data_IF_522853073068
#
_entry.id   IF_522853073068
#
_cell.length_a   1.000
_cell.length_b   1.000
_cell.length_c   1.000
_cell.angle_alpha   90.00
_cell.angle_beta   90.00
_cell.angle_gamma   90.00
#
_symmetry.space_group_name_H-M   'P 1'
#
loop_
_entity.id
_entity.type
_entity.pdbx_description
1 polymer ?
#
# COMPACT_ATOMS: atom_id res chain seq x y z
N UNK A 1 36.17 15.84 86.17
CA UNK A 1 35.71 14.94 85.05
C UNK A 1 34.15 14.64 85.67
N UNK A 2 32.89 15.42 84.83
CA UNK A 2 31.88 15.28 84.40
C UNK A 2 31.70 14.03 83.28
N UNK A 3 31.26 12.97 83.80
CA UNK A 3 30.68 11.61 83.20
C UNK A 3 29.18 12.30 82.45
N UNK A 4 28.88 12.08 81.68
CA UNK A 4 27.84 12.28 81.26
C UNK A 4 27.42 10.67 80.99
N UNK A 5 26.26 10.50 82.02
CA UNK A 5 24.92 8.77 81.79
C UNK A 5 24.23 9.04 80.35
N UNK A 6 24.66 8.80 79.61
CA UNK A 6 23.84 7.96 78.17
C UNK A 6 22.13 7.37 79.03
N UNK A 7 21.57 7.98 78.79
CA UNK A 7 19.90 7.38 78.49
C UNK A 7 19.67 6.70 77.71
N UNK A 8 18.91 5.48 78.39
CA UNK A 8 19.11 4.10 77.60
C UNK A 8 18.31 4.27 76.67
N UNK A 9 18.33 4.81 75.27
CA UNK A 9 17.18 4.79 74.56
C UNK A 9 16.60 3.07 73.92
N UNK A 10 16.79 2.25 74.74
CA UNK A 10 16.70 0.66 74.24
C UNK A 10 15.41 0.61 73.76
N UNK A 11 14.19 1.58 74.22
CA UNK A 11 12.70 1.33 73.81
C UNK A 11 12.73 2.43 72.20
N UNK A 12 13.05 3.55 71.97
CA UNK A 12 12.72 4.48 70.99
C UNK A 12 13.14 3.99 69.51
N UNK A 13 14.29 3.05 69.83
CA UNK A 13 15.07 2.78 68.21
C UNK A 13 13.72 1.40 67.85
N UNK A 14 13.34 0.48 68.43
CA UNK A 14 12.42 -0.46 68.32
C UNK A 14 11.06 0.26 68.21
N UNK A 15 10.78 1.46 68.32
CA UNK A 15 9.35 1.70 68.11
C UNK A 15 9.73 2.41 66.73
N UNK A 16 10.82 3.34 66.11
CA UNK A 16 10.75 3.76 64.72
C UNK A 16 11.27 2.49 63.85
N UNK A 17 11.55 1.13 64.27
CA UNK A 17 12.06 0.33 63.43
C UNK A 17 10.88 -0.40 63.38
N UNK A 18 9.79 -0.32 64.66
CA UNK A 18 8.53 -1.20 64.18
C UNK A 18 7.65 -0.36 62.79
N UNK A 19 7.78 0.98 63.57
CA UNK A 19 6.78 2.30 62.65
C UNK A 19 7.28 1.78 60.96
N UNK A 20 8.32 2.13 60.90
CA UNK A 20 9.30 2.00 59.55
C UNK A 20 8.82 0.42 59.27
N UNK A 21 8.71 -0.24 59.90
CA UNK A 21 8.24 -1.74 59.27
C UNK A 21 6.73 -2.00 58.80
N UNK A 22 5.84 -1.13 59.41
CA UNK A 22 4.52 -1.15 58.76
C UNK A 22 4.62 -0.32 58.08
N UNK A 23 5.14 0.95 58.16
CA UNK A 23 4.69 1.50 57.26
C UNK A 23 5.52 0.85 55.35
N UNK A 24 6.48 0.07 55.63
CA UNK A 24 6.80 -0.61 54.29
C UNK A 24 6.16 -1.67 54.11
N UNK A 25 5.10 -2.51 55.43
CA UNK A 25 4.60 -3.18 54.91
C UNK A 25 3.12 -2.51 54.04
N UNK A 26 2.95 -1.32 54.36
CA UNK A 26 1.28 -1.11 53.82
C UNK A 26 1.84 -0.32 52.21
N UNK A 27 3.04 -0.31 52.11
CA UNK A 27 3.72 0.51 50.63
C UNK A 27 3.69 -1.11 50.06
N UNK A 28 4.03 -1.81 50.18
CA UNK A 28 4.76 -3.19 49.67
C UNK A 28 2.98 -3.71 49.23
N UNK A 29 2.00 -3.41 50.44
CA UNK A 29 1.04 -4.43 50.29
C UNK A 29 -0.20 -3.05 49.01
N UNK A 30 0.46 -1.59 48.67
CA UNK A 30 -0.33 -1.36 47.69
C UNK A 30 0.42 -1.65 46.62
N UNK A 31 2.09 -1.27 46.58
CA UNK A 31 2.49 -1.72 45.20
C UNK A 31 2.24 -2.85 44.61
N UNK A 32 2.32 -4.18 45.67
CA UNK A 32 1.74 -5.74 44.85
C UNK A 32 0.39 -5.57 44.52
N UNK A 33 -1.17 -4.80 45.11
CA UNK A 33 -2.10 -4.74 44.35
C UNK A 33 -2.28 -3.58 42.97
N UNK A 34 -1.12 -2.72 42.95
CA UNK A 34 -0.89 -1.97 41.94
C UNK A 34 -0.65 -2.79 40.66
N UNK A 35 0.60 -3.44 41.09
CA UNK A 35 0.88 -3.96 39.95
C UNK A 35 -0.03 -5.54 39.54
N UNK A 36 -1.23 -6.08 40.42
CA UNK A 36 -2.05 -7.19 39.99
C UNK A 36 -3.07 -6.43 39.22
N UNK A 37 -3.42 -5.23 39.62
CA UNK A 37 -4.46 -3.97 38.34
C UNK A 37 -3.81 -4.06 37.62
N UNK A 38 -2.81 -3.43 36.84
CA UNK A 38 -1.82 -3.64 36.02
C UNK A 38 -1.59 -4.47 35.12
N UNK A 39 -1.24 -5.89 35.40
CA UNK A 39 -1.36 -6.73 35.43
C UNK A 39 -2.78 -7.74 34.71
N UNK A 40 -3.69 -7.48 35.25
CA UNK A 40 -5.36 -7.20 34.70
C UNK A 40 -5.94 -6.12 33.65
N UNK A 41 -5.80 -4.52 33.66
CA UNK A 41 -5.47 -4.08 32.90
C UNK A 41 -4.80 -4.67 31.18
N UNK A 42 -3.21 -5.01 31.50
CA UNK A 42 -2.38 -5.37 29.81
C UNK A 42 -3.45 -6.67 29.67
N UNK A 43 -3.59 -7.99 30.52
CA UNK A 43 -4.19 -8.73 30.14
C UNK A 43 -5.65 -8.41 29.51
N UNK A 44 -6.49 -7.45 29.86
CA UNK A 44 -7.79 -7.73 29.24
C UNK A 44 -7.86 -6.34 27.77
N UNK A 45 -6.07 -5.73 27.81
CA UNK A 45 -5.91 -4.95 26.81
C UNK A 45 -5.85 -6.16 25.55
N UNK A 46 -4.85 -7.06 25.91
CA UNK A 46 -4.32 -8.49 24.83
C UNK A 46 -5.14 -8.77 24.61
N UNK A 47 -6.43 -9.07 25.14
CA UNK A 47 -7.70 -10.25 24.89
C UNK A 47 -8.48 -9.45 24.04
N UNK A 48 -8.59 -7.87 24.39
CA UNK A 48 -9.40 -7.18 23.37
C UNK A 48 -9.02 -6.93 21.58
N UNK A 49 -7.47 -7.08 21.91
CA UNK A 49 -6.80 -7.00 20.81
C UNK A 49 -6.54 -8.20 20.30
N UNK A 50 -6.75 -9.28 20.83
CA UNK A 50 -6.92 -10.55 20.47
C UNK A 50 -7.78 -10.93 19.61
N UNK A 51 -8.60 -10.40 19.72
CA UNK A 51 -10.49 -10.27 19.37
C UNK A 51 -10.77 -9.64 17.83
N UNK A 52 -10.09 -8.64 18.01
CA UNK A 52 -9.46 -7.36 17.00
C UNK A 52 -8.61 -8.14 15.60
N UNK A 53 -7.76 -8.98 16.10
CA UNK A 53 -7.07 -9.25 15.18
C UNK A 53 -7.93 -10.56 14.52
N UNK A 54 -8.60 -11.54 15.03
CA UNK A 54 -9.73 -12.45 14.85
C UNK A 54 -10.78 -11.59 13.57
N UNK A 55 -11.27 -10.64 14.64
CA UNK A 55 -11.98 -9.89 13.26
C UNK A 55 -11.47 -9.39 11.71
N UNK A 56 -10.24 -8.47 12.02
CA UNK A 56 -8.98 -8.86 10.55
C UNK A 56 -8.95 -9.91 9.93
N UNK A 57 -8.51 -10.76 10.50
CA UNK A 57 -8.32 -11.78 9.74
C UNK A 57 -9.59 -12.76 8.77
N UNK A 58 -10.66 -12.13 9.35
CA UNK A 58 -11.79 -12.41 8.54
C UNK A 58 -12.40 -11.40 7.61
N UNK A 59 -11.72 -10.05 7.50
CA UNK A 59 -11.30 -9.65 6.41
C UNK A 59 -10.37 -9.70 5.63
N UNK A 60 -9.38 -9.95 5.68
CA UNK A 60 -8.46 -10.53 4.66
C UNK A 60 -8.63 -11.99 3.80
N UNK A 61 -9.97 -12.52 4.70
CA UNK A 61 -10.27 -14.33 4.19
C UNK A 61 -11.33 -13.32 2.99
N UNK A 62 -12.16 -12.47 3.51
CA UNK A 62 -13.11 -11.97 2.59
C UNK A 62 -12.08 -11.44 1.13
N UNK A 63 -11.22 -10.67 1.66
CA UNK A 63 -10.64 -9.95 0.54
C UNK A 63 -10.17 -11.14 -0.50
N UNK A 64 -9.65 -12.08 0.14
CA UNK A 64 -9.22 -12.88 -1.10
C UNK A 64 -10.56 -13.74 -2.19
N UNK A 65 -11.11 -14.33 -1.37
CA UNK A 65 -12.51 -14.38 -2.01
C UNK A 65 -12.97 -13.80 -2.79
N UNK A 66 -13.19 -12.18 -2.38
CA UNK A 66 -14.00 -11.18 -3.25
C UNK A 66 -13.08 -10.84 -4.52
N UNK A 67 -11.76 -11.16 -4.53
CA UNK A 67 -10.30 -10.36 -5.02
C UNK A 67 -9.82 -11.36 -5.95
N UNK A 68 -9.13 -11.98 -5.35
CA UNK A 68 -8.27 -13.00 -5.95
C UNK A 68 -8.96 -13.99 -6.70
N UNK A 69 -9.82 -14.42 -6.40
CA UNK A 69 -10.48 -15.46 -6.34
C UNK A 69 -11.63 -15.07 -7.80
N UNK A 70 -12.10 -14.14 -7.96
CA UNK A 70 -12.18 -12.94 -9.54
C UNK A 70 -11.53 -12.62 -10.03
N UNK A 71 -10.09 -12.52 -9.38
CA UNK A 71 -8.91 -12.46 -10.87
C UNK A 71 -8.39 -13.94 -11.55
N UNK A 72 -8.56 -15.21 -10.44
CA UNK A 72 -7.83 -16.10 -10.86
C UNK A 72 -9.50 -16.93 -12.02
N UNK A 73 -10.61 -15.90 -11.76
CA UNK A 73 -12.41 -16.46 -12.85
C UNK A 73 -11.80 -16.15 -13.85
N UNK A 74 -11.60 -17.24 -14.43
CA UNK A 74 -10.69 -17.14 -15.84
C UNK A 74 -11.62 -17.81 -17.28
N UNK A 75 -12.05 -17.02 -17.74
CA UNK A 75 -13.48 -17.80 -18.85
C UNK A 75 -14.49 -18.49 -18.13
N UNK A 76 -15.52 -17.79 -17.86
CA UNK A 76 -16.77 -18.27 -17.97
C UNK A 76 -17.67 -17.95 -18.36
N UNK A 77 -18.29 -18.51 -19.29
CA UNK A 77 -19.57 -17.99 -19.94
C UNK A 77 -20.43 -17.14 -19.53
N UNK A 78 -20.82 -16.08 -19.86
CA UNK A 78 -20.32 -15.62 -21.43
C UNK A 78 -19.27 -14.89 -21.77
N UNK A 79 -18.30 -14.71 -20.51
CA UNK A 79 -17.25 -13.80 -20.29
C UNK A 79 -15.93 -14.75 -20.69
N UNK A 80 -15.06 -14.23 -22.07
CA UNK A 80 -13.97 -15.17 -21.79
C UNK A 80 -12.73 -14.79 -21.57
N UNK A 81 -12.53 -13.64 -20.23
CA UNK A 81 -11.98 -13.04 -19.34
C UNK A 81 -12.12 -12.01 -18.33
N UNK A 82 -13.33 -12.99 -17.74
CA UNK A 82 -14.15 -12.69 -16.35
C UNK A 82 -12.80 -11.91 -15.06
N UNK A 83 -11.62 -12.53 -15.21
CA UNK A 83 -10.95 -11.39 -13.84
C UNK A 83 -9.60 -10.78 -14.50
N UNK A 84 -8.99 -10.95 -15.56
CA UNK A 84 -7.91 -10.20 -16.17
C UNK A 84 -7.94 -8.98 -16.87
N UNK A 85 -9.39 -8.93 -17.77
CA UNK A 85 -10.01 -7.89 -18.36
C UNK A 85 -11.63 -7.80 -18.32
N UNK A 86 -11.91 -7.74 -16.99
CA UNK A 86 -13.06 -7.27 -16.64
C UNK A 86 -13.84 -6.15 -16.51
N UNK A 87 -15.04 -5.98 -16.76
CA UNK A 87 -15.95 -5.16 -15.99
C UNK A 87 -16.92 -5.16 -14.67
N UNK A 88 -17.78 -4.33 -14.62
CA UNK A 88 -18.78 -4.39 -13.66
C UNK A 88 -19.40 -5.30 -13.92
N UNK A 89 -19.57 -6.18 -14.93
CA UNK A 89 -20.99 -7.22 -15.23
C UNK A 89 -19.94 -8.43 -14.87
N UNK A 90 -18.80 -8.48 -15.36
CA UNK A 90 -18.16 -9.61 -15.39
C UNK A 90 -17.77 -9.92 -13.81
N UNK A 91 -17.53 -8.52 -13.00
CA UNK A 91 -17.65 -8.71 -11.44
C UNK A 91 -18.82 -8.92 -10.72
N UNK A 92 -20.30 -8.26 -11.37
CA UNK A 92 -21.30 -8.86 -10.90
C UNK A 92 -21.89 -10.33 -10.85
N UNK A 93 -21.32 -10.90 -12.43
CA UNK A 93 -21.72 -12.67 -12.69
C UNK A 93 -20.76 -12.95 -11.77
N UNK A 94 -19.41 -12.94 -11.08
CA UNK A 94 -18.52 -13.97 -10.48
C UNK A 94 -19.48 -13.37 -8.96
N UNK A 95 -19.90 -12.31 -8.53
CA UNK A 95 -20.42 -12.10 -7.07
C UNK A 95 -21.88 -13.18 -7.46
N UNK A 96 -22.53 -13.02 -8.22
CA UNK A 96 -23.61 -14.11 -8.50
C UNK A 96 -23.40 -15.26 -8.34
N UNK A 97 -22.83 -15.81 -9.11
CA UNK A 97 -21.97 -17.25 -9.07
C UNK A 97 -21.49 -17.89 -7.62
N UNK A 98 -21.12 -16.69 -6.62
CA UNK A 98 -20.97 -16.91 -5.51
C UNK A 98 -21.70 -17.28 -4.36
N UNK A 99 -23.24 -16.80 -4.93
CA UNK A 99 -24.63 -16.57 -4.32
C UNK A 99 -24.82 -15.00 -3.44
N UNK A 100 -23.47 -14.19 -4.18
CA UNK A 100 -23.84 -12.90 -3.54
C UNK A 100 -24.47 -12.22 -4.23
N UNK A 101 -25.94 -12.26 -3.77
CA UNK A 101 -26.59 -11.12 -4.83
C UNK A 101 -26.93 -9.78 -4.16
N UNK A 102 -27.68 -8.87 -5.43
CA UNK A 102 -28.20 -7.63 -4.97
C UNK A 102 -28.81 -8.03 -3.76
N UNK A 103 -28.46 -6.53 -2.54
CA UNK A 103 -29.78 -6.00 -1.72
C UNK A 103 -29.81 -7.32 -0.54
N UNK A 104 -28.45 -8.26 -0.60
CA UNK A 104 -28.54 -9.51 0.02
C UNK A 104 -27.55 -9.40 0.94
N UNK A 105 -27.68 -10.02 2.28
CA UNK A 105 -26.38 -10.77 3.21
C UNK A 105 -26.26 -11.81 3.28
N UNK A 106 -24.69 -12.60 2.86
CA UNK A 106 -24.34 -13.99 2.68
C UNK A 106 -22.91 -13.78 3.19
N UNK A 107 -22.83 -15.24 4.05
CA UNK A 107 -22.24 -15.92 4.87
C UNK A 107 -20.76 -15.89 3.86
N UNK A 108 -19.76 -15.14 3.87
CA UNK A 108 -18.70 -15.64 3.20
C UNK A 108 -17.67 -16.77 4.12
N UNK A 109 -17.60 -16.95 5.38
CA UNK A 109 -17.17 -17.63 6.07
C UNK A 109 -17.14 -17.93 7.83
N UNK A 110 -17.37 -18.65 8.03
CA UNK A 110 -17.85 -18.78 9.33
C UNK A 110 -17.15 -19.93 10.06
N UNK A 111 -17.07 -19.77 11.67
CA UNK A 111 -16.79 -21.05 13.14
C UNK A 111 -14.96 -21.46 12.57
N UNK A 112 -14.17 -20.27 12.04
CA UNK A 112 -12.77 -20.72 11.64
C UNK A 112 -11.61 -20.11 12.87
N UNK A 113 -10.92 -21.37 13.52
CA UNK A 113 -10.09 -21.71 14.68
C UNK A 113 -8.45 -20.83 14.20
N UNK A 114 -7.80 -19.65 14.31
CA UNK A 114 -6.58 -18.97 13.78
C UNK A 114 -5.60 -19.49 14.44
N UNK A 115 -6.09 -19.76 15.83
CA UNK A 115 -4.66 -20.22 16.67
C UNK A 115 -5.17 -19.27 18.02
N UNK A 116 -4.39 -20.15 19.05
CA UNK A 116 -4.39 -19.13 20.45
C UNK A 116 -5.61 -19.23 21.28
N UNK A 117 -6.81 -19.82 20.72
CA UNK A 117 -8.15 -19.22 21.53
C UNK A 117 -9.15 -18.50 20.70
N UNK A 118 -8.17 -18.25 19.44
CA UNK A 118 -8.99 -16.93 18.17
C UNK A 118 -9.63 -17.59 17.76
N UNK A 119 -10.76 -16.82 17.21
CA UNK A 119 -11.46 -17.62 16.20
C UNK A 119 -12.53 -16.62 15.54
N UNK A 120 -12.63 -16.85 14.32
CA UNK A 120 -13.59 -15.84 13.54
C UNK A 120 -15.06 -16.43 13.38
N UNK A 121 -15.96 -15.29 13.90
CA UNK A 121 -17.56 -16.54 14.16
C UNK A 121 -18.36 -16.21 12.89
N UNK A 122 -18.08 -15.40 12.08
CA UNK A 122 -18.75 -15.27 10.98
C UNK A 122 -18.28 -13.85 9.90
N UNK A 123 -17.87 -13.97 8.96
CA UNK A 123 -17.95 -13.24 7.90
C UNK A 123 -19.33 -12.83 6.94
N UNK A 124 -19.73 -11.91 6.53
CA UNK A 124 -21.07 -11.70 5.84
C UNK A 124 -20.26 -10.37 4.82
N UNK A 125 -21.01 -10.50 3.74
CA UNK A 125 -20.72 -9.85 3.01
C UNK A 125 -22.56 -8.80 2.60
N UNK A 126 -22.95 -7.97 2.36
CA UNK A 126 -23.94 -7.19 2.11
C UNK A 126 -23.52 -6.74 0.84
N UNK A 127 -23.95 -7.05 -0.47
CA UNK A 127 -24.36 -5.95 -1.85
C UNK A 127 -25.18 -4.99 -1.92
N UNK A 128 -24.88 -4.24 -2.62
CA UNK A 128 -25.68 -2.87 -2.92
C UNK A 128 -25.25 -2.46 -4.69
N UNK A 129 -25.85 -2.73 -5.48
CA UNK A 129 -25.51 -1.77 -6.67
C UNK A 129 -26.81 -0.44 -6.98
N UNK A 130 -25.62 0.28 -7.13
CA UNK A 130 -26.09 2.06 -6.94
C UNK A 130 -25.17 2.10 -8.14
N UNK A 131 -26.38 2.75 -9.06
CA UNK A 131 -25.96 3.20 -10.98
C UNK A 131 -24.74 2.55 -11.42
N UNK A 132 -23.44 3.40 -11.40
CA UNK A 132 -21.96 2.55 -11.92
C UNK A 132 -21.68 1.63 -11.13
N UNK A 133 -21.89 2.04 -9.60
CA UNK A 133 -20.87 1.27 -8.49
C UNK A 133 -21.59 -0.02 -8.15
N UNK A 134 -20.71 -1.18 -7.97
CA UNK A 134 -21.05 -2.01 -6.55
C UNK A 134 -20.09 -1.99 -5.72
N UNK A 135 -21.10 -1.91 -4.53
CA UNK A 135 -20.49 -1.87 -3.16
C UNK A 135 -21.06 -2.81 -2.68
N UNK A 136 -20.12 -3.62 -1.79
CA UNK A 136 -19.66 -5.07 -0.88
C UNK A 136 -19.90 -4.34 0.42
N UNK A 137 -20.39 -4.71 1.66
CA UNK A 137 -20.12 -4.18 2.99
C UNK A 137 -19.55 -5.57 3.21
N UNK A 138 -18.67 -5.56 4.24
CA UNK A 138 -18.04 -6.54 4.70
C UNK A 138 -18.02 -6.47 6.05
N UNK A 139 -18.85 -7.52 6.96
CA UNK A 139 -19.06 -7.52 8.19
C UNK A 139 -17.80 -9.00 8.75
N UNK A 140 -17.00 -9.23 9.32
CA UNK A 140 -15.99 -9.53 10.28
C UNK A 140 -16.51 -9.78 11.51
N UNK A 141 -16.58 -11.22 12.23
CA UNK A 141 -16.85 -10.36 13.53
C UNK A 141 -16.13 -11.96 14.34
N UNK A 142 -14.93 -11.50 15.02
CA UNK A 142 -14.06 -12.40 15.79
C UNK A 142 -14.13 -12.14 17.50
N UNK A 143 -13.67 -13.48 17.60
CA UNK A 143 -13.46 -13.45 19.45
C UNK A 143 -11.67 -13.93 19.59
N UNK A 144 -11.65 -13.21 20.37
CA UNK A 144 -10.30 -13.58 21.73
C UNK A 144 -10.67 -14.92 22.46
N UNK A 145 -9.47 -14.65 23.42
CA UNK A 145 -9.47 -16.51 23.90
C UNK A 145 -10.44 -16.31 25.25
N UNK A 146 -10.90 -15.11 25.78
CA UNK A 146 -11.47 -14.55 26.75
C UNK A 146 -12.89 -15.08 26.10
N UNK A 147 -12.87 -15.23 25.24
CA UNK A 147 -14.66 -15.33 24.04
C UNK A 147 -15.15 -13.72 24.22
N UNK A 148 -13.92 -12.70 24.17
CA UNK A 148 -14.34 -11.08 24.13
C UNK A 148 -14.70 -11.07 22.34
N UNK A 149 -15.93 -10.34 22.04
CA UNK A 149 -16.07 -10.44 20.65
C UNK A 149 -15.68 -8.54 19.99
N UNK A 150 -15.38 -8.37 19.11
CA UNK A 150 -15.40 -7.54 17.94
C UNK A 150 -15.97 -7.56 16.55
N UNK A 151 -16.12 -6.44 16.21
CA UNK A 151 -16.81 -6.54 15.03
C UNK A 151 -16.40 -5.45 14.04
N UNK A 152 -15.61 -5.52 13.03
CA UNK A 152 -15.38 -4.79 11.79
C UNK A 152 -15.93 -4.64 10.74
N UNK A 153 -16.31 -3.51 10.19
CA UNK A 153 -17.09 -3.42 8.88
C UNK A 153 -15.71 -2.54 7.66
N UNK A 154 -15.82 -3.03 6.61
CA UNK A 154 -15.09 -2.47 5.26
C UNK A 154 -16.25 -2.20 4.25
N UNK A 155 -15.86 -1.20 3.87
CA UNK A 155 -16.62 -1.70 2.83
C UNK A 155 -15.47 -1.55 1.36
N UNK A 156 -16.28 -2.30 0.24
CA UNK A 156 -15.63 -2.35 -0.91
C UNK A 156 -16.21 -1.97 -2.02
N UNK A 157 -15.88 -1.07 -2.90
CA UNK A 157 -16.28 -0.71 -4.05
C UNK A 157 -15.70 -1.01 -5.35
N UNK A 158 -16.51 -1.60 -6.47
CA UNK A 158 -15.92 -1.53 -8.05
C UNK A 158 -17.03 -1.37 -8.67
N UNK A 159 -16.53 -0.32 -9.12
CA UNK A 159 -16.59 0.46 -10.41
C UNK A 159 -16.52 0.03 -11.81
N UNK A 160 -17.39 0.33 -12.58
CA UNK A 160 -17.65 -0.12 -14.14
C UNK A 160 -16.65 1.01 -15.22
N UNK A 161 -16.21 2.19 -15.22
CA UNK A 161 -15.59 2.80 -15.71
C UNK A 161 -14.01 1.98 -16.04
N UNK A 162 -14.12 1.67 -17.25
CA UNK A 162 -12.81 0.89 -17.80
C UNK A 162 -11.52 1.96 -17.20
N UNK A 163 -10.61 1.06 -16.29
CA UNK A 163 -9.65 1.86 -15.92
C UNK A 163 -8.70 1.51 -17.29
N UNK A 164 -9.05 2.88 -17.84
CA UNK A 164 -7.57 3.13 -18.44
C UNK A 164 -6.58 3.29 -18.72
N UNK A 165 -5.58 2.77 -17.42
CA UNK A 165 -4.36 2.49 -16.97
C UNK A 165 -4.31 3.65 -16.08
N UNK A 166 -3.32 3.90 -15.25
CA UNK A 166 -2.44 5.46 -15.17
C UNK A 166 -2.31 5.95 -16.00
N UNK A 167 -2.27 6.91 -16.30
CA UNK A 167 -1.32 7.86 -17.66
C UNK A 167 0.37 7.64 -17.94
N UNK A 168 0.84 7.22 -16.42
CA UNK A 168 1.63 6.74 -16.09
C UNK A 168 2.64 5.54 -15.93
N UNK A 169 3.30 5.32 -16.23
CA UNK A 169 4.15 3.41 -15.92
C UNK A 169 4.64 3.98 -14.43
N UNK A 170 5.30 5.10 -14.42
CA UNK A 170 6.34 5.80 -13.06
C UNK A 170 5.47 6.81 -13.03
N UNK A 171 4.94 7.14 -11.71
CA UNK A 171 4.63 8.78 -10.94
C UNK A 171 4.68 8.88 -9.64
N UNK A 172 5.93 9.19 -9.45
CA UNK A 172 6.42 9.63 -7.95
C UNK A 172 6.72 11.51 -7.96
N UNK A 173 6.51 11.51 -6.20
CA UNK A 173 7.44 12.90 -6.08
C UNK A 173 9.00 13.09 -6.05
N UNK A 174 9.70 11.81 -5.91
CA UNK A 174 10.96 11.84 -5.60
C UNK A 174 11.52 10.38 -6.28
N UNK A 175 11.95 10.01 -7.21
CA UNK A 175 13.19 9.27 -8.29
C UNK A 175 14.80 9.11 -8.24
N UNK A 176 14.86 8.54 -7.33
CA UNK A 176 16.42 8.43 -6.53
C UNK A 176 17.16 6.91 -6.92
N UNK A 177 16.56 6.05 -6.51
CA UNK A 177 17.31 4.44 -6.93
C UNK A 177 16.93 3.80 -8.25
N UNK A 178 15.70 4.25 -8.59
CA UNK A 178 14.86 3.67 -9.60
C UNK A 178 15.31 3.95 -10.98
N UNK A 179 16.74 4.99 -11.19
CA UNK A 179 17.02 5.05 -12.56
C UNK A 179 18.29 4.94 -12.61
N UNK A 180 18.71 3.70 -11.61
CA UNK A 180 20.10 3.19 -11.89
C UNK A 180 20.43 2.33 -12.95
N UNK A 181 19.60 1.24 -12.98
CA UNK A 181 19.29 0.15 -14.29
C UNK A 181 17.79 -0.33 -14.62
N UNK A 182 17.34 0.64 -14.49
CA UNK A 182 15.67 0.38 -15.00
C UNK A 182 15.27 1.02 -16.38
N UNK A 183 14.67 -0.67 -17.24
CA UNK A 183 14.01 -0.51 -18.36
C UNK A 183 12.61 -0.10 -18.09
N UNK A 184 12.16 0.81 -18.57
CA UNK A 184 10.41 1.30 -18.60
C UNK A 184 10.01 0.97 -19.66
N UNK A 185 8.86 0.53 -20.02
CA UNK A 185 8.36 -0.10 -21.31
C UNK A 185 6.88 -0.20 -20.93
N UNK A 186 6.26 -0.58 -22.37
CA UNK A 186 4.92 -0.59 -22.78
C UNK A 186 4.97 -2.39 -22.75
N UNK A 187 3.89 -2.82 -21.79
CA UNK A 187 3.80 -4.16 -21.78
C UNK A 187 3.22 -5.05 -22.75
N UNK A 188 2.23 -4.42 -23.41
CA UNK A 188 2.44 -4.97 -24.99
C UNK A 188 3.18 -5.01 -25.81
N UNK A 189 4.41 -4.26 -25.43
CA UNK A 189 5.02 -4.05 -27.23
C UNK A 189 6.03 -5.09 -26.43
N UNK A 190 6.42 -5.72 -25.08
CA UNK A 190 7.56 -6.38 -24.43
C UNK A 190 7.22 -7.31 -24.22
N UNK A 191 5.83 -8.00 -24.52
CA UNK A 191 5.39 -9.41 -24.30
C UNK A 191 5.39 -9.37 -25.99
N UNK A 192 4.94 -8.67 -26.71
CA UNK A 192 4.70 -9.42 -28.32
C UNK A 192 5.65 -10.18 -29.15
N UNK A 193 5.20 -11.18 -29.73
CA UNK A 193 5.70 -12.48 -30.61
C UNK A 193 4.74 -11.63 -31.43
N UNK A 194 4.61 -11.25 -32.19
CA UNK A 194 3.81 -10.88 -33.58
C UNK A 194 4.36 -9.70 -34.09
N UNK A 195 5.59 -10.19 -35.69
CA UNK A 195 6.43 -9.64 -36.05
C UNK A 195 5.65 -8.36 -36.93
N UNK A 196 3.81 -8.47 -37.31
CA UNK A 196 3.40 -7.40 -38.04
C UNK A 196 2.45 -6.44 -36.81
N UNK A 197 3.04 -5.99 -35.32
CA UNK A 197 2.52 -5.72 -34.67
C UNK A 197 3.96 -4.58 -34.45
N UNK A 198 4.97 -4.63 -34.59
CA UNK A 198 6.22 -4.03 -34.71
C UNK A 198 6.17 -2.33 -34.75
N UNK A 199 6.25 -1.81 -33.78
CA UNK A 199 6.60 -0.24 -33.93
C UNK A 199 5.03 -0.03 -34.33
N UNK A 200 3.53 -0.22 -33.55
CA UNK A 200 2.57 0.09 -33.34
C UNK A 200 2.09 0.81 -32.18
N UNK A 201 3.51 0.32 -31.22
CA UNK A 201 2.60 0.16 -29.37
C UNK A 201 3.12 1.84 -29.17
N UNK A 202 1.97 2.09 -28.16
CA UNK A 202 1.94 3.00 -27.61
C UNK A 202 3.29 3.60 -26.41
N UNK A 203 3.91 4.50 -26.44
CA UNK A 203 5.04 5.59 -25.73
C UNK A 203 4.55 5.44 -24.07
N UNK A 204 5.17 5.11 -23.59
CA UNK A 204 4.59 5.23 -21.81
C UNK A 204 4.77 6.63 -21.52
N UNK A 205 4.02 6.91 -20.00
CA UNK A 205 4.87 8.76 -19.68
C UNK A 205 5.13 7.96 -18.49
N UNK A 206 6.40 8.43 -17.83
CA UNK A 206 7.37 8.40 -16.75
C UNK A 206 7.38 10.25 -16.03
N UNK A 207 6.73 10.60 -14.93
CA UNK A 207 6.86 11.60 -14.27
C UNK A 207 7.82 11.56 -12.70
N UNK A 208 8.95 12.44 -12.43
CA UNK A 208 8.94 13.05 -11.03
C UNK A 208 8.41 14.11 -10.89
N UNK A 209 7.83 14.50 -9.70
CA UNK A 209 7.23 15.75 -9.36
C UNK A 209 8.23 16.86 -8.59
N UNK A 210 9.09 16.44 -8.05
CA UNK A 210 9.87 17.31 -6.91
C UNK A 210 11.45 16.65 -7.24
N UNK A 211 11.80 15.82 -6.80
CA UNK A 211 13.05 15.73 -7.57
C UNK A 211 13.79 14.37 -8.32
N UNK A 212 14.60 14.43 -8.91
CA UNK A 212 15.36 13.02 -9.63
C UNK A 212 16.74 13.05 -9.50
N UNK A 213 17.55 11.92 -9.30
CA UNK A 213 18.60 11.64 -8.98
C UNK A 213 18.94 11.07 -9.76
N UNK A 214 19.99 11.29 -10.66
CA UNK A 214 20.48 10.31 -12.35
C UNK A 214 21.95 9.97 -11.68
N UNK A 215 22.13 8.91 -12.02
CA UNK A 215 24.10 8.34 -11.68
C UNK A 215 24.90 8.23 -12.81
N UNK A 216 24.99 9.64 -13.44
CA UNK A 216 25.64 10.00 -14.54
C UNK A 216 26.90 8.66 -14.49
N UNK A 217 27.50 8.39 -15.61
CA UNK A 217 27.98 7.21 -16.33
C UNK A 217 28.35 6.13 -15.45
N UNK A 218 27.20 6.25 -14.42
CA UNK A 218 27.09 4.41 -13.92
C UNK A 218 26.29 3.54 -14.66
N UNK A 219 25.00 4.84 -15.14
CA UNK A 219 23.29 4.40 -14.57
C UNK A 219 23.17 3.91 -16.40
N UNK A 220 22.56 3.11 -16.37
CA UNK A 220 22.16 2.75 -17.77
C UNK A 220 20.29 2.29 -18.32
N UNK A 221 19.88 3.32 -17.40
CA UNK A 221 18.26 3.11 -17.51
C UNK A 221 17.94 3.46 -18.86
N UNK A 222 16.63 3.05 -19.30
CA UNK A 222 15.61 2.95 -20.90
C UNK A 222 14.47 3.33 -20.64
N UNK A 223 13.75 4.57 -21.32
CA UNK A 223 12.33 4.69 -21.11
C UNK A 223 11.75 4.46 -22.58
N UNK A 224 11.08 3.92 -22.96
CA UNK A 224 10.17 3.24 -23.96
C UNK A 224 9.12 4.35 -24.24
N UNK A 225 9.25 5.95 -24.12
CA UNK A 225 8.13 6.40 -23.78
C UNK A 225 8.67 8.09 -22.97
N UNK A 226 7.84 8.59 -22.72
CA UNK A 226 8.64 10.15 -22.35
C UNK A 226 8.83 10.68 -20.80
N UNK A 227 9.53 11.87 -20.72
CA UNK A 227 10.21 12.02 -19.12
C UNK A 227 9.53 13.19 -19.25
N UNK A 228 8.73 13.30 -17.69
CA UNK A 228 7.92 14.30 -17.31
C UNK A 228 8.65 14.77 -16.44
N UNK A 229 9.70 15.98 -16.10
CA UNK A 229 9.81 16.16 -14.72
C UNK A 229 9.65 17.55 -14.32
N UNK A 230 9.36 17.72 -12.86
CA UNK A 230 9.31 19.18 -12.12
C UNK A 230 10.08 18.73 -11.12
N UNK A 231 10.48 20.05 -10.81
CA UNK A 231 11.97 20.22 -9.90
C UNK A 231 13.34 19.88 -10.29
N UNK A 232 14.54 19.17 -9.44
CA UNK A 232 15.49 19.41 -9.71
C UNK A 232 16.01 18.05 -10.02
N UNK A 233 16.51 17.74 -11.22
CA UNK A 233 17.37 17.17 -11.24
C UNK A 233 18.89 16.74 -10.68
N UNK A 234 19.31 16.20 -10.40
CA UNK A 234 20.81 16.16 -9.55
C UNK A 234 21.51 14.97 -9.80
N UNK A 235 22.44 14.60 -9.89
CA UNK A 235 23.39 13.57 -9.87
C UNK A 235 23.74 12.91 -8.24
N UNK A 236 24.62 12.35 -8.44
CA UNK A 236 24.84 11.25 -7.26
C UNK A 236 25.67 12.07 -5.71
N UNK A 237 26.11 13.33 -6.60
CA UNK A 237 26.99 14.61 -5.55
C UNK A 237 26.06 15.38 -4.96
N UNK A 238 24.79 15.35 -5.32
CA UNK A 238 24.08 16.70 -5.37
C UNK A 238 24.40 17.63 -6.47
N UNK A 239 24.72 17.69 -7.73
CA UNK A 239 24.97 18.90 -8.32
C UNK A 239 23.58 18.93 -9.06
N UNK A 240 23.26 19.49 -9.97
CA UNK A 240 22.36 20.18 -10.83
C UNK A 240 22.38 19.88 -11.85
N UNK A 241 21.83 18.91 -12.50
CA UNK A 241 21.41 17.92 -13.86
C UNK A 241 20.62 19.17 -15.10
N UNK A 242 21.26 19.88 -15.38
CA UNK A 242 19.87 21.13 -16.30
C UNK A 242 19.90 20.90 -17.86
N UNK A 243 20.88 19.95 -17.91
CA UNK A 243 20.39 19.71 -19.35
C UNK A 243 20.94 17.75 -19.31
N UNK A 244 19.54 17.12 -19.86
CA UNK A 244 19.59 15.66 -20.09
C UNK A 244 19.93 15.00 -21.66
N UNK A 245 19.93 16.21 -22.51
CA UNK A 245 20.11 15.80 -23.95
C UNK A 245 21.83 15.15 -24.65
N UNK A 246 23.02 15.00 -23.67
CA UNK A 246 23.73 14.39 -24.01
C UNK A 246 23.73 13.19 -23.56
N UNK A 247 24.06 11.87 -24.31
CA UNK A 247 24.24 10.83 -24.19
C UNK A 247 24.89 10.67 -22.41
N UNK A 248 24.43 9.69 -21.81
CA UNK A 248 25.55 9.38 -20.73
C UNK A 248 25.02 10.24 -19.45
N UNK A 249 23.58 10.80 -19.45
CA UNK A 249 23.62 10.84 -18.06
C UNK A 249 22.71 10.40 -17.37
N UNK A 250 22.50 8.77 -18.02
CA UNK A 250 22.53 7.82 -16.72
C UNK A 250 20.95 7.18 -16.81
N UNK A 251 20.33 8.02 -17.95
CA UNK A 251 19.05 7.55 -18.74
C UNK A 251 18.76 7.59 -20.03
N UNK A 252 18.56 7.10 -21.02
CA UNK A 252 18.29 7.49 -21.99
C UNK A 252 16.66 7.33 -22.96
N UNK A 253 15.91 7.95 -24.02
CA UNK A 253 14.80 7.29 -24.26
C UNK A 253 15.16 5.83 -25.55
N UNK A 254 13.84 6.05 -25.66
CA UNK A 254 13.76 5.04 -27.67
C UNK A 254 13.22 6.17 -28.20
N UNK A 255 13.75 6.05 -29.86
CA UNK A 255 13.19 6.71 -30.99
C UNK A 255 11.37 6.72 -30.88
N UNK A 256 10.71 7.40 -31.79
CA UNK A 256 9.76 7.76 -31.90
C UNK A 256 9.14 8.00 -33.49
N UNK A 257 8.38 7.39 -34.39
CA UNK A 257 7.99 7.66 -35.47
C UNK A 257 7.32 9.07 -35.21
N UNK A 258 6.69 9.37 -36.48
CA UNK A 258 6.32 10.63 -37.14
C UNK A 258 4.75 10.52 -35.93
N UNK A 259 4.70 8.91 -36.05
CA UNK A 259 2.84 8.82 -35.02
C UNK A 259 2.97 9.54 -33.16
N UNK A 260 4.25 9.44 -32.84
CA UNK A 260 4.93 9.46 -31.80
C UNK A 260 4.42 7.87 -30.96
N UNK A 261 4.61 6.76 -31.94
CA UNK A 261 4.76 5.54 -31.33
C UNK A 261 6.29 5.10 -31.03
N UNK A 262 6.43 4.26 -30.67
CA UNK A 262 7.88 3.44 -30.41
C UNK A 262 8.47 2.83 -31.52
N UNK A 263 9.73 3.21 -32.27
CA UNK A 263 10.33 2.89 -33.16
C UNK A 263 10.92 1.64 -32.70
N UNK A 264 10.46 0.47 -34.07
CA UNK A 264 11.57 -0.51 -34.05
C UNK A 264 11.92 -0.52 -35.33
N UNK A 265 13.34 -1.60 -35.45
CA UNK A 265 13.94 -2.03 -34.13
C UNK A 265 14.04 -0.60 -33.17
N UNK A 266 14.46 -0.87 -32.11
CA UNK A 266 14.84 -0.16 -30.50
C UNK A 266 16.12 0.44 -31.06
N UNK A 267 16.04 1.68 -31.14
CA UNK A 267 17.03 2.55 -30.88
C UNK A 267 17.45 3.92 -29.74
N UNK A 268 18.15 3.39 -29.10
CA UNK A 268 18.40 4.11 -28.04
C UNK A 268 19.05 5.72 -28.38
N UNK A 269 18.32 6.92 -27.77
CA UNK A 269 18.02 8.27 -27.84
C UNK A 269 18.37 8.82 -27.09
N UNK A 270 18.81 9.62 -26.54
CA UNK A 270 19.40 10.94 -25.72
C UNK A 270 18.04 11.63 -25.00
N UNK A 271 17.61 12.02 -24.00
CA UNK A 271 16.39 12.78 -23.53
C UNK A 271 16.57 14.56 -23.67
N UNK A 272 16.24 14.67 -25.10
CA UNK A 272 15.80 16.09 -25.50
C UNK A 272 14.71 16.80 -25.27
N UNK A 273 14.93 17.67 -24.88
CA UNK A 273 13.52 18.65 -23.38
C UNK A 273 13.08 19.51 -25.10
N UNK A 274 11.77 19.01 -25.17
CA UNK A 274 10.64 19.79 -26.02
C UNK A 274 10.83 21.12 -25.95
N UNK A 275 11.07 21.66 -27.33
CA UNK A 275 11.46 22.86 -27.70
C UNK A 275 9.94 23.35 -28.46
N UNK A 276 9.60 24.61 -27.48
CA UNK A 276 8.81 25.08 -28.36
C UNK A 276 7.83 26.15 -26.84
N UNK A 277 6.71 26.82 -27.23
CA UNK A 277 5.66 27.00 -25.97
C UNK A 277 4.31 27.68 -27.01
N UNK A 278 3.21 27.08 -27.01
CA UNK A 278 3.89 24.99 -26.51
C UNK A 278 4.80 24.36 -26.84
N UNK A 279 5.35 23.01 -25.65
CA UNK A 279 5.74 22.47 -26.05
C UNK A 279 5.52 21.75 -27.03
N UNK A 280 6.13 20.96 -28.55
CA UNK A 280 5.16 20.29 -29.32
C UNK A 280 4.66 19.03 -28.04
N UNK A 281 3.92 18.28 -29.10
CA UNK A 281 3.54 16.78 -28.49
C UNK A 281 4.50 15.98 -28.74
N UNK A 282 4.71 14.66 -28.09
CA UNK A 282 4.90 13.38 -28.79
C UNK A 282 6.74 13.65 -28.70
N UNK A 283 7.67 14.39 -28.04
CA UNK A 283 8.82 14.48 -27.05
C UNK A 283 8.83 13.65 -26.30
N UNK A 284 10.44 13.40 -25.95
CA UNK A 284 10.71 12.39 -25.14
C UNK A 284 11.03 12.99 -23.91
N UNK A 285 11.10 14.03 -23.19
CA UNK A 285 11.28 14.75 -22.55
C UNK A 285 10.34 16.51 -22.52
N UNK A 286 9.65 16.50 -21.20
CA UNK A 286 8.92 17.54 -20.80
C UNK A 286 9.86 18.39 -19.43
N UNK A 287 9.91 19.20 -19.56
CA UNK A 287 10.68 19.84 -18.45
C UNK A 287 9.53 21.03 -17.55
N UNK A 288 9.57 20.87 -16.62
CA UNK A 288 8.49 21.99 -15.78
C UNK A 288 6.73 21.54 -16.68
N UNK A 289 6.88 20.58 -16.53
CA UNK A 289 5.36 20.34 -16.98
C UNK A 289 4.57 20.87 -15.80
N UNK A 290 3.00 21.40 -17.17
CA UNK A 290 2.12 22.14 -16.22
C UNK A 290 1.27 21.54 -15.19
N UNK A 291 0.36 22.77 -14.12
CA UNK A 291 -0.74 21.65 -13.43
C UNK A 291 -2.02 21.82 -13.80
N UNK A 292 -2.15 22.68 -14.93
CA UNK A 292 -3.03 23.31 -15.27
C UNK A 292 -4.20 21.89 -16.27
N UNK A 293 -5.03 21.10 -15.26
CA UNK A 293 -6.13 20.29 -16.21
C UNK A 293 -6.62 20.90 -17.36
N UNK A 294 -6.63 22.27 -17.45
CA UNK A 294 -7.02 23.14 -18.98
C UNK A 294 -6.33 23.60 -19.78
N UNK A 295 -4.89 22.93 -20.15
CA UNK A 295 -4.14 23.35 -20.95
C UNK A 295 -3.36 22.38 -21.69
#
# INVERSE_FOLDING_TARGET
MLRYRLKQQKGSALLVALMLMVLLSVIGVQMHNDASDELTVAGNSWDATSAFYAAEAGQAIAQSLLWKDYINFSSVSPFKQAGKVGNRQTYQYFLDNMGIYDGQETELAANMEIGYGQRINSVVVRRSDVGALTELVVTSTGTGPDNSAQRISAVYQAEGEAFKGFDFAVLSNNINCIFCHTTIDNVDRYYNTEDSLKGTFDRVKVASLESMLLRTGSADSHIGGTLYTRGVVMDKSGNIINDLSPSGKGIDGYKFDTTGKIQEPLTTTPLVAAAGNPPPPMENLYLNYPTDESK
#
